data_IF_814516804450
#
_entry.id   IF_814516804450
#
_cell.length_a   1.000
_cell.length_b   1.000
_cell.length_c   1.000
_cell.angle_alpha   90.00
_cell.angle_beta   90.00
_cell.angle_gamma   90.00
#
_symmetry.space_group_name_H-M   'P 1'
#
loop_
_entity.id
_entity.type
_entity.pdbx_description
1 polymer ?
#
# COMPACT_ATOMS: atom_id res chain seq x y z
N UNK A 1 33.49 14.39 15.74
CA UNK A 1 33.25 15.14 14.68
C UNK A 1 32.88 14.40 13.66
N UNK A 2 31.64 14.23 13.17
CA UNK A 2 30.96 14.16 12.09
C UNK A 2 29.79 14.56 11.60
N UNK A 3 29.22 15.48 11.39
CA UNK A 3 27.94 15.60 11.40
C UNK A 3 27.44 15.47 9.65
N UNK A 4 26.40 14.37 9.74
CA UNK A 4 25.86 13.61 8.85
C UNK A 4 24.90 14.80 8.46
N UNK A 5 25.38 15.25 7.12
CA UNK A 5 23.79 16.51 6.73
C UNK A 5 22.99 15.46 5.89
N UNK A 6 21.66 15.20 6.83
CA UNK A 6 21.07 14.58 6.27
C UNK A 6 19.84 15.39 6.08
N UNK A 7 19.66 15.65 4.51
CA UNK A 7 18.47 16.75 3.94
C UNK A 7 17.29 16.36 4.48
N UNK A 8 17.06 17.34 5.58
CA UNK A 8 15.07 17.12 5.77
C UNK A 8 14.79 18.09 5.36
N UNK A 9 14.17 17.30 4.35
CA UNK A 9 12.84 17.95 3.37
C UNK A 9 11.64 18.01 4.23
N UNK A 10 11.12 18.85 4.62
CA UNK A 10 10.24 18.86 5.39
C UNK A 10 8.96 18.72 5.20
N UNK A 11 8.57 17.89 4.77
CA UNK A 11 7.50 16.78 4.04
C UNK A 11 5.73 17.55 4.84
N UNK A 12 5.02 18.62 4.21
CA UNK A 12 4.66 19.56 4.58
C UNK A 12 3.12 18.05 4.23
N UNK A 13 2.98 17.86 5.91
CA UNK A 13 1.64 17.07 6.08
C UNK A 13 0.39 17.81 6.09
N UNK A 14 -0.53 17.27 5.37
CA UNK A 14 -1.92 17.93 4.90
C UNK A 14 -2.52 16.82 6.07
N UNK A 15 -2.99 17.47 7.56
CA UNK A 15 -3.90 17.25 8.27
C UNK A 15 -5.14 16.77 7.23
N UNK A 16 -6.06 15.77 7.76
CA UNK A 16 -7.81 16.55 7.49
C UNK A 16 -8.33 17.42 7.82
N UNK A 17 -9.48 17.87 7.19
CA UNK A 17 -9.73 19.16 7.24
C UNK A 17 -11.27 18.20 7.95
N UNK A 18 -11.83 19.11 8.72
CA UNK A 18 -12.93 19.08 9.81
C UNK A 18 -14.03 17.96 8.83
N UNK A 19 -14.22 18.86 7.45
CA UNK A 19 -15.50 18.37 6.42
C UNK A 19 -15.11 16.96 6.50
N UNK A 20 -14.13 16.87 6.30
CA UNK A 20 -13.17 15.46 5.79
C UNK A 20 -14.05 13.97 6.71
N UNK A 21 -12.99 14.61 8.05
CA UNK A 21 -13.59 14.13 9.25
C UNK A 21 -15.16 13.90 9.47
N UNK A 22 -15.98 14.80 9.11
CA UNK A 22 -17.51 14.75 9.48
C UNK A 22 -17.66 13.47 8.52
N UNK A 23 -17.36 13.90 7.06
CA UNK A 23 -18.19 12.87 6.08
C UNK A 23 -17.50 11.79 6.29
N UNK A 24 -16.51 11.09 6.68
CA UNK A 24 -16.01 10.03 7.26
C UNK A 24 -16.88 9.19 8.28
N UNK A 25 -17.05 9.76 9.51
CA UNK A 25 -18.45 9.82 10.38
C UNK A 25 -19.48 9.36 9.83
N UNK A 26 -20.06 10.08 9.06
CA UNK A 26 -21.40 10.17 8.66
C UNK A 26 -21.52 9.24 7.42
N UNK A 27 -20.25 8.54 6.45
CA UNK A 27 -20.43 7.66 5.20
C UNK A 27 -19.75 6.56 5.77
N UNK A 28 -18.90 6.59 6.58
CA UNK A 28 -18.36 5.06 7.00
C UNK A 28 -16.94 4.81 6.44
N UNK A 29 -16.43 5.87 4.92
CA UNK A 29 -15.60 5.73 4.26
C UNK A 29 -14.72 7.23 3.90
N UNK A 30 -13.77 7.48 3.61
CA UNK A 30 -13.32 8.60 3.18
C UNK A 30 -12.68 8.56 1.72
N UNK A 31 -12.80 9.24 0.66
CA UNK A 31 -11.95 9.50 -0.54
C UNK A 31 -11.11 10.07 -0.62
N UNK A 32 -9.84 9.50 -0.93
CA UNK A 32 -8.48 10.50 -0.52
C UNK A 32 -8.05 10.29 -1.99
N UNK A 33 -7.62 11.33 -2.46
CA UNK A 33 -7.06 11.43 -4.15
C UNK A 33 -5.85 10.65 -3.58
N UNK A 34 -4.96 11.59 -4.82
CA UNK A 34 -3.15 10.55 -4.72
C UNK A 34 -2.78 10.76 -3.58
N UNK A 35 -2.06 9.72 -3.21
CA UNK A 35 -1.19 9.82 -1.90
C UNK A 35 0.15 9.12 -2.43
N UNK A 36 0.63 8.42 -3.07
CA UNK A 36 1.67 7.60 -3.85
C UNK A 36 1.97 8.88 -5.29
N UNK A 37 3.12 8.73 -5.21
CA UNK A 37 3.82 9.01 -6.81
C UNK A 37 3.77 7.79 -7.62
N UNK A 38 3.96 7.93 -8.98
CA UNK A 38 3.20 6.80 -10.02
C UNK A 38 4.14 6.14 -10.30
N UNK A 39 5.85 7.05 -10.11
CA UNK A 39 6.76 6.22 -9.89
C UNK A 39 6.96 4.71 -8.72
N UNK A 40 6.13 5.41 -7.22
CA UNK A 40 5.83 4.40 -6.05
C UNK A 40 4.79 3.29 -6.70
N UNK A 41 3.86 3.63 -7.10
CA UNK A 41 2.90 2.96 -7.53
C UNK A 41 3.38 2.05 -8.85
N UNK A 42 3.99 2.54 -9.95
CA UNK A 42 4.69 1.41 -10.72
C UNK A 42 5.74 0.45 -10.05
N UNK A 43 6.35 1.13 -9.17
CA UNK A 43 7.39 -0.01 -7.91
C UNK A 43 5.95 -1.30 -7.65
N UNK A 44 4.89 -0.60 -6.69
CA UNK A 44 4.43 -1.40 -6.28
C UNK A 44 3.55 -2.49 -6.91
N UNK A 45 3.33 -1.71 -8.55
CA UNK A 45 2.66 -2.72 -9.26
C UNK A 45 3.37 -3.82 -10.19
N UNK A 46 5.04 -3.75 -10.12
CA UNK A 46 5.95 -4.58 -10.59
C UNK A 46 5.84 -5.57 -9.44
N UNK A 47 6.32 -5.29 -8.08
CA UNK A 47 6.08 -5.95 -7.14
C UNK A 47 5.21 -7.09 -6.83
N UNK A 48 3.87 -6.50 -6.71
CA UNK A 48 2.70 -7.51 -6.58
C UNK A 48 2.47 -8.21 -8.45
N UNK A 49 3.08 -8.24 -9.03
CA UNK A 49 2.44 -9.07 -10.31
C UNK A 49 3.89 -10.04 -10.17
N UNK A 50 5.12 -9.72 -9.53
CA UNK A 50 5.62 -10.82 -9.34
C UNK A 50 5.97 -11.91 -8.42
N UNK A 51 5.07 -11.73 -7.28
CA UNK A 51 4.46 -12.52 -5.90
C UNK A 51 3.25 -12.90 -6.10
N UNK A 52 2.76 -12.50 -7.36
CA UNK A 52 1.41 -13.31 -7.92
C UNK A 52 2.04 -14.33 -8.84
N UNK A 53 3.09 -13.79 -9.93
CA UNK A 53 3.55 -15.40 -10.54
C UNK A 53 4.36 -16.51 -9.67
N UNK A 54 4.53 -16.06 -8.75
CA UNK A 54 5.25 -17.02 -7.52
C UNK A 54 4.25 -17.78 -6.84
N UNK A 55 3.27 -17.29 -6.37
CA UNK A 55 1.77 -17.50 -6.20
C UNK A 55 0.90 -18.51 -7.30
N UNK A 56 1.36 -18.07 -8.16
CA UNK A 56 0.53 -18.53 -9.49
C UNK A 56 1.41 -20.38 -9.78
N UNK A 57 2.66 -19.99 -9.58
CA UNK A 57 3.70 -20.97 -9.90
C UNK A 57 3.73 -22.01 -8.77
N UNK A 58 2.82 -21.64 -7.66
CA UNK A 58 2.84 -22.52 -6.29
C UNK A 58 3.95 -22.74 -5.23
N UNK A 59 4.78 -21.58 -5.89
CA UNK A 59 5.76 -20.90 -4.82
C UNK A 59 5.72 -20.22 -3.51
N UNK A 60 4.72 -19.54 -3.70
CA UNK A 60 4.19 -18.43 -2.58
C UNK A 60 3.54 -19.36 -1.59
N UNK A 61 3.23 -19.80 0.14
CA UNK A 61 3.07 -20.27 0.78
C UNK A 61 1.53 -20.23 1.13
N UNK A 62 1.36 -18.84 1.41
CA UNK A 62 0.06 -17.94 1.66
C UNK A 62 -1.00 -17.18 0.31
N UNK A 63 -1.38 -18.21 -0.42
CA UNK A 63 -2.63 -17.36 -1.44
C UNK A 63 -3.82 -18.22 -1.08
N UNK A 64 -4.67 -17.78 -1.63
CA UNK A 64 -6.52 -18.53 -1.59
C UNK A 64 -7.05 -18.26 -2.91
N UNK A 65 -7.09 -19.58 -3.54
CA UNK A 65 -7.49 -19.36 -4.88
C UNK A 65 -9.12 -19.67 -4.30
N UNK A 66 -9.93 -18.21 -5.18
CA UNK A 66 -11.66 -18.26 -4.87
C UNK A 66 -12.18 -18.37 -6.45
N UNK A 67 -12.73 -19.48 -6.29
CA UNK A 67 -13.74 -18.85 -7.84
C UNK A 67 -15.11 -18.43 -7.42
N UNK A 68 -15.39 -17.26 -8.47
CA UNK A 68 -16.65 -16.50 -8.96
C UNK A 68 -16.58 -16.63 -10.03
N UNK A 69 -17.85 -18.10 -10.35
CA UNK A 69 -18.54 -18.21 -11.47
C UNK A 69 -17.57 -18.82 -12.41
N UNK A 70 -17.12 -18.17 -13.55
CA UNK A 70 -15.58 -19.01 -14.26
C UNK A 70 -14.57 -18.33 -13.82
N UNK A 71 -14.44 -16.77 -13.30
CA UNK A 71 -13.39 -16.75 -12.93
C UNK A 71 -12.42 -16.94 -11.70
N UNK A 72 -11.23 -17.50 -11.52
CA UNK A 72 -10.41 -17.53 -10.66
C UNK A 72 -9.62 -16.24 -9.98
N UNK A 73 -9.86 -15.85 -8.72
CA UNK A 73 -9.18 -14.61 -8.12
C UNK A 73 -8.63 -15.02 -7.20
N UNK A 74 -6.77 -15.01 -7.51
CA UNK A 74 -6.21 -15.57 -6.40
C UNK A 74 -5.67 -14.16 -5.56
N UNK A 75 -6.03 -14.35 -3.96
CA UNK A 75 -5.60 -13.61 -3.31
C UNK A 75 -4.63 -14.06 -2.12
N UNK A 76 -3.44 -12.57 -2.38
CA UNK A 76 -1.98 -13.29 -1.70
C UNK A 76 -2.60 -12.95 -0.24
N UNK A 77 -2.35 -13.35 0.77
CA UNK A 77 -2.43 -13.18 2.18
C UNK A 77 -0.88 -13.02 2.91
N UNK A 78 -1.22 -11.39 3.76
CA UNK A 78 0.29 -11.02 4.34
C UNK A 78 1.42 -10.69 3.40
N UNK A 79 0.80 -10.03 2.20
CA UNK A 79 1.84 -9.64 1.69
C UNK A 79 2.95 -8.96 2.27
N UNK A 80 2.33 -7.80 2.85
CA UNK A 80 3.28 -7.22 3.95
C UNK A 80 4.48 -8.08 4.60
N UNK A 81 4.39 -9.16 5.07
CA UNK A 81 5.35 -9.93 5.34
C UNK A 81 6.11 -11.01 4.23
N UNK A 82 5.85 -10.60 3.16
CA UNK A 82 6.95 -10.85 2.08
C UNK A 82 7.66 -10.41 1.62
N UNK A 83 7.04 -8.85 1.01
CA UNK A 83 7.38 -7.76 0.13
C UNK A 83 7.64 -6.93 1.06
N UNK A 84 9.18 -6.71 1.11
CA UNK A 84 9.31 -5.01 1.91
C UNK A 84 8.80 -3.55 1.15
N UNK A 85 8.22 -3.63 0.50
CA UNK A 85 7.41 -2.51 -0.61
C UNK A 85 6.51 -2.23 -0.22
N UNK A 86 5.87 -3.25 -0.06
CA UNK A 86 4.05 -3.34 0.55
C UNK A 86 4.29 -3.39 2.22
N UNK A 87 5.63 -3.80 2.99
CA UNK A 87 5.43 -3.62 4.18
C UNK A 87 5.93 -1.65 4.51
N UNK A 88 6.95 -1.61 4.07
CA UNK A 88 7.17 0.00 3.91
C UNK A 88 5.74 0.81 3.56
N UNK A 89 4.83 0.67 3.07
CA UNK A 89 3.61 1.28 3.11
C UNK A 89 3.06 1.52 3.54
N UNK A 90 2.65 0.43 4.91
CA UNK A 90 1.98 0.54 6.12
C UNK A 90 2.69 1.82 6.92
N UNK A 91 4.00 1.93 6.60
CA UNK A 91 4.58 2.95 7.65
C UNK A 91 4.60 4.11 6.90
N UNK A 92 4.32 4.71 5.37
CA UNK A 92 3.98 5.63 5.10
C UNK A 92 3.77 6.63 5.75
N UNK A 93 4.07 7.79 5.84
CA UNK A 93 3.75 8.93 6.76
C UNK A 93 2.67 9.61 6.18
N UNK A 94 2.29 9.94 5.05
CA UNK A 94 0.59 10.20 4.22
C UNK A 94 -0.29 9.40 4.52
N UNK A 95 0.15 8.26 4.93
CA UNK A 95 -1.14 7.07 5.02
C UNK A 95 -1.60 7.17 6.60
N UNK A 96 -0.49 7.55 7.65
CA UNK A 96 -0.54 7.23 9.04
C UNK A 96 -1.09 8.87 9.86
N UNK A 97 -0.87 9.85 8.88
CA UNK A 97 -1.14 11.10 9.55
C UNK A 97 -2.52 11.27 9.31
#
# INVERSE_FOLDING_TARGET
MQTANGNTTTVERKALTEEQVNRFWTDGYLGIGKILEDDEVELLRREYDREFERAYSGHHPRYRSHAVGDTRILQIIQMCEYNIHFRRLLYDDRILD
#
